data_IF_500750778913
#
_entry.id   IF_500750778913
#
_cell.length_a   1.000
_cell.length_b   1.000
_cell.length_c   1.000
_cell.angle_alpha   90.00
_cell.angle_beta   90.00
_cell.angle_gamma   90.00
#
_symmetry.space_group_name_H-M   'P 1'
#
loop_
_entity.id
_entity.type
_entity.pdbx_description
1 polymer ?
#
# COMPACT_ATOMS: atom_id res chain seq x y z
N UNK A 1 -4.16 -14.37 -20.86
CA UNK A 1 -3.69 -13.55 -19.84
C UNK A 1 -2.83 -12.10 -20.26
N UNK A 2 -2.81 -11.21 -19.98
CA UNK A 2 -1.91 -10.15 -20.02
C UNK A 2 -1.62 -9.41 -18.87
N UNK A 3 -0.24 -9.19 -18.90
CA UNK A 3 0.64 -8.91 -18.17
C UNK A 3 -0.03 -7.35 -17.38
N UNK A 4 -0.31 -7.33 -16.49
CA UNK A 4 -0.68 -6.14 -15.67
C UNK A 4 -0.18 -5.74 -14.64
N UNK A 5 -0.71 -4.13 -13.90
CA UNK A 5 -0.02 -3.73 -12.97
C UNK A 5 -0.88 -3.47 -11.72
N UNK A 6 -0.58 -4.34 -10.69
CA UNK A 6 -1.24 -4.24 -9.15
C UNK A 6 -0.60 -3.31 -8.64
N UNK A 7 -1.72 -2.44 -7.98
CA UNK A 7 -1.07 -1.01 -6.96
C UNK A 7 -1.78 -1.57 -5.61
N UNK A 8 -0.89 -1.23 -4.89
CA UNK A 8 -1.17 -1.48 -3.26
C UNK A 8 -0.54 -0.30 -2.54
N UNK A 9 -1.53 0.45 -1.94
CA UNK A 9 -1.31 1.72 -1.03
C UNK A 9 -1.21 1.48 0.37
N UNK A 10 -0.05 1.04 0.76
CA UNK A 10 0.54 1.03 2.14
C UNK A 10 1.12 2.38 3.10
N UNK A 11 0.03 2.58 4.16
CA UNK A 11 0.33 3.68 5.32
C UNK A 11 0.99 2.73 6.44
N UNK A 12 2.59 3.93 6.82
CA UNK A 12 3.03 3.20 8.36
C UNK A 12 3.25 4.42 8.69
N UNK A 13 3.45 3.70 10.10
CA UNK A 13 3.99 4.90 11.40
C UNK A 13 5.03 5.62 11.25
N UNK A 14 6.09 5.45 9.78
CA UNK A 14 7.06 6.08 9.86
C UNK A 14 7.70 5.67 8.37
N UNK A 15 8.37 6.46 7.98
CA UNK A 15 9.18 6.54 7.03
C UNK A 15 10.15 6.10 6.54
N UNK A 16 9.95 4.71 7.80
CA UNK A 16 11.24 3.71 8.41
C UNK A 16 10.45 2.42 7.24
N UNK A 17 10.83 1.84 5.94
CA UNK A 17 10.01 0.76 5.33
C UNK A 17 9.56 -0.65 6.51
N UNK A 18 10.38 -0.78 7.46
CA UNK A 18 10.42 -1.75 8.49
C UNK A 18 9.42 -1.44 8.93
N UNK A 19 8.89 -0.22 9.29
CA UNK A 19 7.87 0.24 10.29
C UNK A 19 6.62 -0.48 9.67
N UNK A 20 6.12 -0.20 11.18
CA UNK A 20 4.36 -1.30 11.19
C UNK A 20 3.16 -0.78 10.01
N UNK A 21 3.04 -1.65 9.37
CA UNK A 21 1.87 -1.05 8.78
C UNK A 21 0.40 -0.67 9.53
N UNK A 22 -0.26 0.43 9.19
CA UNK A 22 -1.81 0.73 9.67
C UNK A 22 -2.29 0.38 8.86
N UNK A 23 -2.64 0.46 7.58
CA UNK A 23 -3.27 0.37 6.47
C UNK A 23 -3.22 -0.17 5.08
N UNK A 24 -3.86 -0.58 4.39
CA UNK A 24 -3.43 -0.94 2.88
C UNK A 24 -4.51 -1.39 2.40
N UNK A 25 -4.49 -0.36 0.89
CA UNK A 25 -5.31 -0.67 -0.29
C UNK A 25 -4.77 -1.00 -1.34
N UNK A 26 -5.45 -2.41 -1.96
CA UNK A 26 -5.16 -3.11 -2.84
C UNK A 26 -6.16 -3.03 -3.81
N UNK A 27 -5.38 -2.50 -5.30
CA UNK A 27 -6.11 -2.48 -6.64
C UNK A 27 -5.37 -3.37 -7.82
N UNK A 28 -6.57 -4.10 -8.02
CA UNK A 28 -6.76 -5.08 -8.80
C UNK A 28 -7.21 -4.52 -10.19
N UNK A 29 -5.95 -4.77 -11.34
CA UNK A 29 -6.53 -4.54 -12.63
C UNK A 29 -7.82 -4.95 -13.54
N UNK A 30 -8.54 -5.14 -12.41
CA UNK A 30 -9.87 -5.78 -13.42
C UNK A 30 -10.81 -4.97 -13.20
N UNK A 31 -11.83 -4.45 -14.30
CA UNK A 31 -12.56 -3.71 -14.35
C UNK A 31 -13.58 -3.85 -13.11
N UNK A 32 -14.27 -3.05 -12.34
CA UNK A 32 -15.09 -3.42 -11.81
C UNK A 32 -15.20 -3.70 -10.16
N UNK A 33 -13.92 -4.24 -10.23
CA UNK A 33 -13.37 -4.67 -8.67
C UNK A 33 -13.61 -3.51 -7.74
N UNK A 34 -13.84 -4.07 -6.26
CA UNK A 34 -14.11 -2.94 -5.20
C UNK A 34 -12.92 -3.27 -4.43
N UNK A 35 -12.37 -2.44 -3.76
CA UNK A 35 -11.37 -2.65 -2.96
C UNK A 35 -12.31 -3.11 -1.55
N UNK A 36 -12.23 -3.90 -1.74
CA UNK A 36 -13.31 -4.64 -0.19
C UNK A 36 -11.98 -5.26 0.81
N UNK A 37 -12.35 -4.02 1.83
CA UNK A 37 -11.64 -4.68 2.93
C UNK A 37 -12.58 -5.68 3.51
N UNK A 38 -11.74 -6.39 3.26
CA UNK A 38 -12.73 -8.06 3.71
C UNK A 38 -13.28 -8.31 5.35
N UNK A 39 -13.71 -7.72 6.01
CA UNK A 39 -13.92 -7.70 7.36
C UNK A 39 -13.73 -9.24 8.18
N UNK A 40 -13.32 -10.17 7.47
CA UNK A 40 -13.57 -11.28 8.10
C UNK A 40 -11.58 -11.87 8.25
N UNK A 41 -10.98 -10.98 7.37
CA UNK A 41 -9.31 -10.74 6.89
C UNK A 41 -8.51 -10.86 8.42
N UNK A 42 -8.16 -11.42 9.17
CA UNK A 42 -7.50 -11.74 10.22
C UNK A 42 -6.56 -10.83 10.50
N UNK A 43 -6.31 -10.03 9.71
CA UNK A 43 -5.22 -8.58 9.50
C UNK A 43 -4.94 -8.39 8.14
N UNK A 44 -4.02 -7.37 8.09
CA UNK A 44 -3.53 -6.90 6.92
C UNK A 44 -2.53 -7.15 6.52
N UNK A 45 -2.46 -7.78 4.82
CA UNK A 45 -1.68 -8.76 3.98
C UNK A 45 -0.20 -8.40 4.35
N UNK A 46 0.53 -7.57 4.79
CA UNK A 46 1.53 -7.07 4.77
C UNK A 46 1.95 -6.48 6.61
N UNK A 47 2.74 -6.81 7.31
CA UNK A 47 3.09 -5.62 8.50
C UNK A 47 4.03 -4.70 8.46
N UNK A 48 4.65 -4.78 7.07
CA UNK A 48 5.74 -3.59 6.85
C UNK A 48 6.04 -3.59 5.23
N UNK A 49 6.30 -2.08 5.04
CA UNK A 49 6.16 -2.17 3.01
C UNK A 49 7.46 -2.90 3.03
N UNK A 50 8.47 -3.08 3.82
CA UNK A 50 9.84 -4.48 3.30
C UNK A 50 9.10 -5.54 3.11
N UNK A 51 7.86 -6.54 3.90
CA UNK A 51 7.26 -7.59 3.54
C UNK A 51 6.50 -7.26 2.42
N UNK A 52 6.08 -6.32 2.28
CA UNK A 52 5.51 -6.64 0.28
C UNK A 52 7.07 -6.40 -0.27
N UNK A 53 7.86 -5.64 0.15
CA UNK A 53 9.26 -5.94 -0.92
C UNK A 53 9.61 -7.17 -1.21
N UNK A 54 9.65 -8.18 -0.02
CA UNK A 54 10.38 -9.34 -0.42
C UNK A 54 8.81 -10.24 -1.05
N UNK A 55 7.58 -10.30 -0.87
CA UNK A 55 7.01 -10.87 -1.87
C UNK A 55 7.23 -10.54 -3.40
N UNK A 56 7.65 -9.09 -3.63
CA UNK A 56 7.91 -9.48 -5.46
C UNK A 56 7.06 -7.47 -5.31
N UNK A 57 6.74 -6.97 -4.55
CA UNK A 57 6.42 -5.16 -5.08
C UNK A 57 7.44 -4.32 -5.28
N UNK A 58 7.15 -3.24 -5.53
CA UNK A 58 8.27 -2.13 -5.96
C UNK A 58 7.34 -1.12 -5.16
N UNK A 59 8.22 -0.38 -4.89
CA UNK A 59 7.93 1.17 -4.30
C UNK A 59 8.24 1.80 -5.41
N UNK A 60 7.44 2.43 -6.32
CA UNK A 60 6.82 3.37 -6.96
C UNK A 60 7.40 5.08 -6.82
N UNK A 61 6.39 5.14 -5.32
CA UNK A 61 6.56 6.32 -4.28
C UNK A 61 6.71 6.35 -3.31
N UNK A 62 8.20 6.88 -2.70
CA UNK A 62 8.03 6.99 -1.06
C UNK A 62 7.43 8.43 -0.45
N UNK A 63 7.08 8.19 0.58
CA UNK A 63 6.01 9.20 1.70
C UNK A 63 7.18 10.42 1.59
N UNK A 64 6.44 11.73 1.11
CA UNK A 64 7.37 13.17 1.33
C UNK A 64 7.53 13.06 2.80
N UNK A 65 9.07 13.34 3.11
CA UNK A 65 9.56 14.02 4.31
C UNK A 65 9.42 15.18 5.10
N UNK A 66 8.21 16.45 4.21
CA UNK A 66 7.86 17.35 5.27
C UNK A 66 6.64 17.29 5.25
N UNK A 67 6.17 16.51 5.51
CA UNK A 67 4.64 15.97 5.86
C UNK A 67 4.36 16.28 7.55
N UNK A 68 5.47 16.67 8.57
CA UNK A 68 4.65 16.88 10.21
C UNK A 68 5.09 18.27 10.38
N UNK A 69 4.99 19.80 9.50
CA UNK A 69 5.16 20.72 9.95
C UNK A 69 3.77 21.56 9.60
N UNK A 70 2.45 21.42 9.31
CA UNK A 70 1.28 22.11 8.78
C UNK A 70 0.68 21.75 10.25
N UNK A 71 0.33 23.27 10.94
CA UNK A 71 -0.16 23.21 11.74
C UNK A 71 -1.63 23.19 12.07
N UNK A 72 -2.26 22.25 10.79
CA UNK A 72 -3.30 22.28 10.46
C UNK A 72 -4.35 21.03 10.87
N UNK A 73 -4.85 20.57 12.33
CA UNK A 73 -4.95 19.85 12.72
C UNK A 73 -5.97 18.43 11.76
N UNK A 74 -5.41 18.31 11.11
CA UNK A 74 -5.64 17.08 9.92
C UNK A 74 -4.93 16.12 10.52
N UNK A 75 -4.66 14.96 11.32
CA UNK A 75 -4.66 14.00 11.24
C UNK A 75 -3.64 13.33 10.41
N UNK A 76 -2.72 13.55 9.74
CA UNK A 76 -1.57 12.00 8.94
C UNK A 76 -1.85 11.37 9.09
N UNK A 77 -2.55 10.25 8.94
CA UNK A 77 -2.84 8.80 9.65
C UNK A 77 -1.47 7.71 9.05
N UNK A 78 -0.45 8.71 9.02
CA UNK A 78 0.48 7.78 8.75
C UNK A 78 1.44 8.00 7.18
N UNK A 79 2.57 7.58 7.04
CA UNK A 79 3.98 8.01 5.94
C UNK A 79 3.37 6.98 4.66
N UNK A 80 2.56 7.26 3.70
CA UNK A 80 2.01 6.65 2.68
C UNK A 80 2.69 6.31 1.76
N UNK A 81 3.24 4.79 1.53
CA UNK A 81 3.66 4.16 0.33
C UNK A 81 2.91 3.84 -0.85
N UNK A 82 3.32 3.96 -2.03
CA UNK A 82 2.83 3.10 -3.18
C UNK A 82 3.67 2.43 -3.72
N UNK A 83 2.96 1.15 -3.88
CA UNK A 83 3.79 -0.31 -4.65
C UNK A 83 3.05 -1.08 -5.80
N UNK A 84 3.82 -1.40 -6.63
CA UNK A 84 4.01 -1.88 -7.76
C UNK A 84 3.84 -3.50 -7.78
N UNK A 85 3.17 -4.37 -8.40
CA UNK A 85 3.42 -5.64 -8.36
C UNK A 85 2.68 -6.05 -10.50
N UNK A 86 4.05 -6.82 -10.80
CA UNK A 86 2.91 -7.11 -12.43
C UNK A 86 2.64 -8.13 -12.39
N UNK A 87 1.96 -8.93 -12.82
CA UNK A 87 1.32 -10.32 -12.75
C UNK A 87 0.77 -9.90 -13.66
N UNK A 88 0.10 -11.76 -14.16
CA UNK A 88 -0.66 -12.27 -15.05
C UNK A 88 -2.01 -12.25 -14.91
N UNK A 89 -2.42 -11.28 -15.58
CA UNK A 89 -4.58 -11.89 -15.41
C UNK A 89 -4.82 -12.29 -16.36
N UNK A 90 -5.97 -12.87 -16.57
CA UNK A 90 -7.37 -13.32 -17.25
C UNK A 90 -8.10 -11.72 -17.24
N UNK A 91 -8.35 -12.20 -19.00
CA UNK A 91 -9.29 -10.47 -19.04
C UNK A 91 -10.73 -11.09 -18.78
#
# INVERSE_FOLDING_TARGET
MSLKQRLLYLSALSTDPKSPTISLALHEPVEGTIVEIDPMSDGLEYDSVHAAICDGWRVVHFPDQRGNLSDSGVDVLGFQFILEKMEQFDA
#
